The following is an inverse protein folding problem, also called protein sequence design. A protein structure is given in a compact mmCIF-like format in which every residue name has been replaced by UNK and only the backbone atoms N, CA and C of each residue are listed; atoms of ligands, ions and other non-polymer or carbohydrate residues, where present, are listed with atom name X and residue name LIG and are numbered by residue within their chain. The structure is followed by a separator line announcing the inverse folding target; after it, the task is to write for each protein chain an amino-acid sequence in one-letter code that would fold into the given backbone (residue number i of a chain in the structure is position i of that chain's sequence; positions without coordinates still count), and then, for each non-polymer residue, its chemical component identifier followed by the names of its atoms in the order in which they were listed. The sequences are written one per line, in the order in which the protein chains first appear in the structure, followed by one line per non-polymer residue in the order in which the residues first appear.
data_IF_983680512480
#
_entry.id   IF_983680512480
#
_cell.length_a   1.000
_cell.length_b   1.000
_cell.length_c   1.000
_cell.angle_alpha   90.00
_cell.angle_beta   90.00
_cell.angle_gamma   90.00
#
_symmetry.space_group_name_H-M   'P 1'
#
loop_
_entity.id
_entity.type
_entity.pdbx_description
1 polymer ?
#
# COMPACT_ATOMS: atom_id res chain seq x y z
N UNK A 1 7.23 19.63 -20.66
CA UNK A 1 6.25 18.75 -20.08
C UNK A 1 6.07 17.43 -19.89
N UNK A 2 6.21 17.20 -20.75
CA UNK A 2 5.94 15.32 -21.64
C UNK A 2 7.12 14.79 -20.57
N UNK A 3 8.54 15.45 -20.57
CA UNK A 3 9.35 14.89 -19.08
C UNK A 3 9.01 15.19 -17.84
N UNK A 4 8.64 15.95 -17.28
CA UNK A 4 8.01 16.25 -15.98
C UNK A 4 6.78 15.10 -16.29
N UNK A 5 5.90 14.75 -16.79
CA UNK A 5 4.60 13.88 -16.55
C UNK A 5 5.23 12.17 -16.65
N UNK A 6 6.67 12.25 -17.50
CA UNK A 6 7.37 10.61 -17.28
C UNK A 6 7.58 10.16 -15.99
N UNK A 7 8.91 11.70 -15.37
CA UNK A 7 9.33 11.78 -14.12
C UNK A 7 8.06 11.04 -13.05
N UNK A 8 6.93 11.48 -13.18
CA UNK A 8 5.97 11.11 -12.56
C UNK A 8 5.46 10.14 -12.46
N UNK A 9 5.81 9.28 -13.80
CA UNK A 9 4.54 7.87 -14.08
C UNK A 9 5.44 6.91 -12.79
N UNK A 10 6.84 7.18 -12.30
CA UNK A 10 7.24 6.27 -11.08
C UNK A 10 6.32 6.33 -9.85
N UNK A 11 5.58 5.60 -9.70
CA UNK A 11 5.19 5.30 -8.19
C UNK A 11 5.68 6.02 -7.33
N UNK A 12 4.61 6.73 -5.78
CA UNK A 12 5.55 7.16 -4.91
C UNK A 12 4.70 6.17 -3.87
N UNK A 13 5.08 5.21 -3.34
CA UNK A 13 4.54 4.93 -1.92
C UNK A 13 5.55 4.78 -0.56
N UNK A 14 4.79 4.00 0.42
CA UNK A 14 5.70 3.38 1.16
C UNK A 14 5.54 2.13 1.72
N UNK A 15 6.36 1.05 2.22
CA UNK A 15 6.53 0.35 2.19
C UNK A 15 6.30 -0.02 3.75
N UNK A 16 5.74 -0.82 4.33
CA UNK A 16 5.94 -0.83 5.82
C UNK A 16 5.86 -2.40 6.13
N UNK A 17 7.09 -2.64 6.02
CA UNK A 17 7.54 -4.44 6.17
C UNK A 17 8.30 -4.97 7.33
N UNK A 18 8.12 -3.83 8.37
CA UNK A 18 9.06 -4.15 9.44
C UNK A 18 8.73 -5.20 10.30
N UNK A 19 7.06 -5.86 10.29
CA UNK A 19 6.59 -6.57 11.01
C UNK A 19 6.26 -8.11 10.22
N UNK A 20 6.79 -8.20 8.89
CA UNK A 20 6.70 -9.45 8.15
C UNK A 20 8.21 -10.71 8.62
N UNK A 21 7.78 -11.45 8.23
CA UNK A 21 9.13 -12.59 8.46
C UNK A 21 10.01 -12.59 7.29
N UNK A 22 11.38 -12.56 8.24
CA UNK A 22 12.50 -12.17 7.13
C UNK A 22 12.21 -12.43 5.39
N UNK A 23 11.90 -13.84 5.56
CA UNK A 23 12.06 -14.07 4.46
C UNK A 23 10.67 -13.47 3.45
N UNK A 24 9.64 -13.28 3.69
CA UNK A 24 8.40 -12.42 2.80
C UNK A 24 9.01 -11.35 2.79
N UNK A 25 9.81 -10.35 3.87
CA UNK A 25 10.10 -9.26 3.60
C UNK A 25 11.39 -8.78 2.43
N UNK A 26 12.09 -9.83 2.60
CA UNK A 26 13.01 -10.31 1.70
C UNK A 26 12.17 -9.81 0.05
N UNK A 27 11.16 -10.84 0.22
CA UNK A 27 10.58 -11.23 -1.35
C UNK A 27 10.22 -10.12 -1.78
N UNK A 28 9.27 -9.10 -1.04
CA UNK A 28 8.29 -8.40 -1.18
C UNK A 28 9.54 -6.99 -1.81
N UNK A 29 10.53 -6.97 -0.86
CA UNK A 29 11.59 -5.54 -1.17
C UNK A 29 11.92 -6.03 -2.56
N UNK A 30 12.50 -7.54 -3.01
CA UNK A 30 12.27 -7.36 -4.47
C UNK A 30 11.82 -7.97 -4.96
N UNK A 31 10.65 -7.45 -4.97
CA UNK A 31 9.27 -7.63 -6.59
C UNK A 31 9.21 -6.22 -6.41
N UNK A 32 8.98 -5.35 -5.44
CA UNK A 32 8.67 -4.32 -5.56
C UNK A 32 9.88 -2.89 -6.14
N UNK A 33 11.12 -3.82 -6.20
CA UNK A 33 12.35 -3.20 -6.55
C UNK A 33 12.28 -2.45 -7.62
N UNK A 34 12.72 -0.98 -8.05
CA UNK A 34 12.54 -0.51 -9.48
C UNK A 34 10.73 -0.15 -10.04
N UNK A 35 10.18 -0.81 -9.16
CA UNK A 35 8.74 0.00 -9.40
C UNK A 35 7.83 0.89 -8.98
N UNK A 36 8.69 1.81 -8.37
CA UNK A 36 8.21 2.97 -7.23
C UNK A 36 9.29 3.30 -6.50
N UNK A 37 9.08 4.52 -5.66
CA UNK A 37 10.33 5.64 -5.16
C UNK A 37 9.53 5.81 -3.87
N UNK A 38 10.40 5.00 -2.92
CA UNK A 38 9.68 5.33 -1.18
C UNK A 38 9.82 6.68 -0.97
N UNK A 39 8.30 6.92 -0.16
CA UNK A 39 7.97 8.28 0.14
C UNK A 39 8.36 8.04 1.50
N UNK A 40 8.75 9.03 2.03
CA UNK A 40 8.83 9.00 3.70
C UNK A 40 7.42 8.72 4.64
N UNK A 41 7.96 7.85 6.28
CA UNK A 41 6.37 7.60 6.68
C UNK A 41 6.07 8.70 7.55
N UNK A 42 4.98 8.68 7.43
CA UNK A 42 4.60 10.09 8.22
C UNK A 42 4.63 9.76 9.49
N UNK A 43 4.21 8.46 10.20
CA UNK A 43 4.53 8.25 11.39
C UNK A 43 3.18 7.84 12.45
N UNK A 44 1.96 7.93 11.48
CA UNK A 44 0.73 7.85 12.06
C UNK A 44 -0.38 7.85 11.01
N UNK A 45 -0.74 6.42 11.29
CA UNK A 45 -1.97 5.95 10.35
C UNK A 45 -2.83 6.75 9.69
N UNK A 46 -2.92 7.49 10.49
CA UNK A 46 -4.23 8.29 9.91
C UNK A 46 -3.99 9.49 8.73
N UNK A 47 -2.20 10.15 9.18
CA UNK A 47 -1.72 10.87 7.80
C UNK A 47 -1.04 10.22 7.22
N UNK A 48 -0.97 8.79 7.05
CA UNK A 48 -1.04 8.39 5.72
C UNK A 48 -1.79 7.63 4.87
N UNK A 49 -3.42 7.52 5.62
CA UNK A 49 -4.06 7.74 4.92
C UNK A 49 -4.89 8.99 4.25
N UNK A 50 -4.40 9.72 4.74
CA UNK A 50 -4.57 11.36 4.33
C UNK A 50 -3.60 11.56 2.96
N UNK A 51 -2.80 11.14 2.91
CA UNK A 51 -1.57 11.59 2.14
C UNK A 51 -2.30 11.00 1.36
N UNK A 52 -2.44 9.73 1.37
CA UNK A 52 -3.49 8.81 0.33
C UNK A 52 -4.43 9.38 -0.63
N UNK A 53 -5.31 9.71 0.39
CA UNK A 53 -6.63 10.14 -0.04
C UNK A 53 -6.06 11.56 -0.71
N UNK A 54 -5.48 12.27 -0.33
CA UNK A 54 -5.07 13.37 -1.08
C UNK A 54 -4.96 13.44 -2.61
N UNK A 55 -3.50 12.03 -3.05
CA UNK A 55 -3.31 11.80 -3.82
C UNK A 55 -1.58 12.47 -3.37
N UNK A 56 -1.33 12.71 -2.86
CA UNK A 56 0.22 13.07 -2.17
C UNK A 56 1.11 11.80 -2.11
N UNK A 57 0.66 10.86 -2.15
CA UNK A 57 1.18 9.24 -1.99
C UNK A 57 0.04 8.25 -2.86
N UNK A 58 1.01 7.81 -3.80
CA UNK A 58 -0.18 6.57 -4.62
C UNK A 58 -0.59 5.36 -3.38
N UNK A 59 -0.02 4.99 -2.59
CA UNK A 59 0.16 3.93 -2.04
C UNK A 59 0.58 3.72 -0.61
N UNK A 60 0.48 2.41 -0.02
CA UNK A 60 1.23 1.89 1.14
C UNK A 60 0.96 0.60 1.41
N UNK A 61 1.86 -0.30 2.12
CA UNK A 61 1.80 -1.72 1.81
C UNK A 61 2.02 -1.74 2.94
N UNK A 62 0.56 -2.38 3.71
CA UNK A 62 1.04 -3.02 5.27
C UNK A 62 0.79 -4.49 5.47
N UNK A 63 1.48 -4.76 6.70
CA UNK A 63 0.95 -6.53 7.09
C UNK A 63 0.69 -6.84 7.94
N UNK A 64 0.88 -5.92 9.24
CA UNK A 64 -0.20 -5.95 10.43
C UNK A 64 -0.59 -4.49 10.65
N UNK A 65 -1.99 -4.76 10.50
CA UNK A 65 -3.15 -4.07 10.47
C UNK A 65 -3.77 -3.85 12.03
N UNK A 66 -3.55 -3.02 13.07
CA UNK A 66 -4.54 -2.87 14.31
C UNK A 66 -5.91 -1.72 13.68
N UNK A 67 -7.37 -2.29 14.05
CA UNK A 67 -8.01 -2.17 14.09
C UNK A 67 -8.06 -0.51 14.40
N UNK A 68 -7.89 -0.34 15.85
CA UNK A 68 -7.85 0.74 16.46
C UNK A 68 -7.22 1.88 15.74
N UNK A 69 -6.02 1.27 14.84
CA UNK A 69 -5.13 2.39 13.98
C UNK A 69 -6.05 2.86 12.35
N UNK A 70 -6.32 1.77 11.96
CA UNK A 70 -6.61 1.26 10.77
C UNK A 70 -8.07 1.41 10.15
N UNK A 71 -8.68 0.85 11.21
CA UNK A 71 -10.05 1.00 10.85
C UNK A 71 -11.17 2.22 10.35
N UNK A 72 -10.70 3.19 10.92
CA UNK A 72 -11.92 4.62 10.91
C UNK A 72 -10.57 4.97 9.27
N UNK A 73 -9.40 5.35 9.35
CA UNK A 73 -9.16 5.60 8.15
C UNK A 73 -9.59 5.15 6.89
N UNK A 74 -9.39 3.68 6.81
CA UNK A 74 -9.75 2.68 5.78
C UNK A 74 -10.93 2.93 5.16
N UNK A 75 -12.23 3.28 6.44
CA UNK A 75 -13.66 3.66 5.73
C UNK A 75 -13.57 5.03 5.19
N UNK A 76 -13.20 5.85 5.30
CA UNK A 76 -13.04 7.36 5.38
C UNK A 76 -12.06 7.12 3.53
N UNK A 77 -11.05 6.60 3.60
CA UNK A 77 -10.28 6.62 2.19
C UNK A 77 -11.18 6.08 1.24
N UNK A 78 -11.93 4.40 1.89
CA UNK A 78 -12.94 3.56 0.97
C UNK A 78 -13.61 4.90 0.36
N UNK A 79 -14.22 5.10 1.05
CA UNK A 79 -16.01 6.26 1.06
C UNK A 79 -15.40 7.29 -0.24
N UNK A 80 -13.83 7.83 -0.03
CA UNK A 80 -12.85 8.89 -1.07
C UNK A 80 -12.75 8.23 -2.20
N UNK A 81 -13.02 7.01 -2.84
CA UNK A 81 -13.05 6.63 -3.82
C UNK A 81 -11.11 5.60 -3.98
N UNK A 82 -10.81 5.70 -2.45
CA UNK A 82 -9.45 4.45 -2.63
C UNK A 82 -10.19 3.28 -2.52
N UNK A 83 -8.53 2.65 -2.26
CA UNK A 83 -9.04 1.69 -2.16
C UNK A 83 -8.26 0.45 -0.74
N UNK A 84 -8.45 -0.09 -0.22
CA UNK A 84 -7.54 -1.09 1.04
C UNK A 84 -8.38 -2.18 0.85
N UNK A 85 -7.51 -3.53 0.03
CA UNK A 85 -7.56 -4.68 0.12
C UNK A 85 -6.04 -5.79 0.39
N UNK A 86 -6.38 -6.63 0.89
CA UNK A 86 -5.46 -7.61 0.51
C UNK A 86 -4.37 -7.97 -0.62
N UNK A 87 -3.82 -8.53 -0.46
CA UNK A 87 -3.11 -9.02 -1.70
C UNK A 87 -3.76 -10.37 -2.40
N UNK A 88 -4.62 -10.74 -2.02
CA UNK A 88 -5.74 -11.86 -2.75
C UNK A 88 -6.65 -10.66 -3.41
N UNK A 89 -6.63 -9.58 -3.24
CA UNK A 89 -7.99 -8.83 -3.82
C UNK A 89 -9.25 -8.98 -2.74
N UNK A 90 -9.01 -9.71 -1.53
CA UNK A 90 -9.91 -9.33 -1.25
C UNK A 90 -10.27 -8.21 -0.11
N UNK A 91 -11.56 -7.50 0.18
CA UNK A 91 -11.15 -5.88 1.12
C UNK A 91 -10.85 -6.31 2.22
N UNK A 92 -10.08 -4.81 2.82
CA UNK A 92 -9.95 -5.38 4.39
C UNK A 92 -11.18 -5.09 5.42
N UNK A 93 -10.95 -5.68 6.55
CA UNK A 93 -12.35 -5.56 7.30
C UNK A 93 -11.08 -5.63 8.59
N UNK A 94 -12.05 -4.64 9.78
CA UNK A 94 -10.95 -4.85 11.33
C UNK A 94 -10.65 -6.07 11.57
N UNK A 95 -10.97 -7.09 11.18
CA UNK A 95 -10.82 -8.71 11.87
C UNK A 95 -10.00 -9.08 10.96
N UNK A 96 -9.87 -8.77 9.81
CA UNK A 96 -8.36 -9.10 8.94
C UNK A 96 -7.31 -10.23 9.91
N UNK A 97 -6.82 -11.07 9.42
CA UNK A 97 -5.35 -11.61 9.87
C UNK A 97 -4.36 -11.10 9.43
N UNK A 98 -3.05 -11.09 9.99
CA UNK A 98 -1.55 -10.40 9.69
C UNK A 98 -1.42 -11.19 7.77
N UNK A 99 -1.92 -9.92 7.00
CA UNK A 99 -1.19 -10.26 5.97
C UNK A 99 -1.23 -9.25 5.21
N UNK A 100 -0.56 -9.63 3.87
CA UNK A 100 -0.02 -8.45 2.99
C UNK A 100 -1.32 -7.26 2.47
N UNK A 101 -1.40 -6.19 3.16
CA UNK A 101 -2.82 -5.45 2.58
C UNK A 101 -2.32 -4.05 1.94
N UNK A 102 -3.03 -3.90 1.09
CA UNK A 102 -2.30 -2.53 -0.17
C UNK A 102 -3.59 -1.36 0.09
N UNK A 103 -3.18 -0.25 0.75
CA UNK A 103 -3.96 0.52 0.47
C UNK A 103 -3.43 1.94 -0.96
N UNK A 104 -4.35 2.19 -1.29
CA UNK A 104 -4.11 3.13 -2.39
C UNK A 104 -5.17 4.03 -2.66
N UNK A 105 -4.69 5.15 -3.52
CA UNK A 105 -5.28 5.94 -4.00
C UNK A 105 -6.61 5.90 -5.16
N UNK A 106 -6.50 4.61 -5.77
CA UNK A 106 -7.59 4.04 -6.33
C UNK A 106 -7.22 2.59 -7.05
N UNK A 107 -8.38 1.88 -6.82
CA UNK A 107 -8.57 0.92 -7.25
C UNK A 107 -7.26 0.44 -8.28
N UNK A 108 -7.09 0.68 -9.32
CA UNK A 108 -6.27 0.72 -10.38
C UNK A 108 -4.51 0.90 -9.86
N UNK A 109 -4.13 1.87 -9.33
CA UNK A 109 -3.46 1.91 -8.28
C UNK A 109 -3.09 -0.28 -7.18
N UNK A 110 -4.04 0.10 -6.50
CA UNK A 110 -3.78 -1.05 -5.97
C UNK A 110 -3.64 -2.03 -6.69
N UNK A 111 -4.60 -2.56 -7.72
CA UNK A 111 -4.14 -2.92 -9.25
C UNK A 111 -3.20 -3.51 -9.30
N UNK A 112 -2.04 -2.31 -9.79
CA UNK A 112 -0.85 -2.16 -9.92
C UNK A 112 0.35 -2.59 -9.04
N UNK A 113 0.10 -2.09 -8.05
CA UNK A 113 0.79 -2.96 -7.34
C UNK A 113 0.99 -4.28 -6.19
N UNK A 114 -0.56 -4.59 -6.87
CA UNK A 114 -0.26 -6.12 -6.59
C UNK A 114 -0.07 -6.58 -7.49
N UNK A 115 0.04 -6.40 -9.03
CA UNK A 115 0.72 -7.03 -9.92
C UNK A 115 2.35 -7.33 -9.23
N UNK A 116 2.73 -6.28 -9.01
CA UNK A 116 4.55 -6.19 -8.42
C UNK A 116 4.48 -7.69 -7.49
N UNK A 117 3.45 -7.68 -6.78
CA UNK A 117 3.88 -8.62 -5.62
C UNK A 117 2.74 -9.94 -5.84
N UNK A 118 2.58 -10.24 -6.99
CA UNK A 118 1.36 -11.16 -7.46
C UNK A 118 2.07 -12.50 -6.76
N UNK A 119 3.55 -12.79 -6.72
CA UNK A 119 4.05 -14.18 -6.36
C UNK A 119 4.80 -14.24 -4.33
N UNK A 120 4.85 -13.30 -3.91
CA UNK A 120 5.66 -13.02 -3.03
C UNK A 120 5.26 -14.10 -2.05
N UNK A 121 4.29 -14.31 -1.75
CA UNK A 121 3.54 -15.69 -0.75
C UNK A 121 3.75 -16.84 -1.35
N UNK A 122 4.02 -17.06 -2.69
CA UNK A 122 4.40 -18.02 -3.44
C UNK A 122 5.78 -18.80 -2.50
N UNK A 123 5.86 -20.30 -2.64
CA UNK A 123 6.92 -21.04 -1.87
C UNK A 123 7.44 -21.93 -3.29
#
# INVERSE_FOLDING_TARGET
RDEVANSHNRRRGSMFVRFMPDALRARVRAAASGHYDEAPHAGAAAVEYTDILRGRKDFAVYYRLHAWDHGAPALILTEGGGCVEHLDGTPYSVRSPNQITIVAHTPQLAEEVRSWLADVDRI
#
